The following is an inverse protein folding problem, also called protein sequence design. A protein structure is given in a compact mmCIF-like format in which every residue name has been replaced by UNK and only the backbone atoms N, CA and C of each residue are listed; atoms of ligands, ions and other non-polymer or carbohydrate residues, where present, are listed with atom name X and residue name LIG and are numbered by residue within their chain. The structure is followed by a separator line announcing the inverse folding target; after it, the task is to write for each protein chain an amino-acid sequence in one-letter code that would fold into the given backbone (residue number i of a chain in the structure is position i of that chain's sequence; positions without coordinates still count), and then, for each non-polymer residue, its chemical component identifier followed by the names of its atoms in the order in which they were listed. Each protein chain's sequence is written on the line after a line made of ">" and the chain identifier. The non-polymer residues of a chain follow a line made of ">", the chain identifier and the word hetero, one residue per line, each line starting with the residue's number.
data_IF_118774713230
#
_entry.id   IF_118774713230
#
_cell.length_a   1.000
_cell.length_b   1.000
_cell.length_c   1.000
_cell.angle_alpha   90.00
_cell.angle_beta   90.00
_cell.angle_gamma   90.00
#
_symmetry.space_group_name_H-M   'P 1'
#
loop_
_entity.id
_entity.type
_entity.pdbx_description
1 polymer ?
#
# COMPACT_ATOMS: atom_id res chain seq x y z
N UNK A 1 -13.76 15.36 -16.13
CA UNK A 1 -12.82 13.85 -15.69
C UNK A 1 -12.91 13.87 -14.33
N UNK A 2 -13.08 12.76 -13.48
CA UNK A 2 -12.89 12.12 -12.24
C UNK A 2 -11.68 11.53 -11.67
N UNK A 3 -10.86 11.47 -11.09
CA UNK A 3 -9.78 10.84 -10.69
C UNK A 3 -10.08 9.38 -10.27
N UNK A 4 -9.82 8.77 -10.69
CA UNK A 4 -10.25 6.76 -10.20
C UNK A 4 -9.28 5.80 -10.62
N UNK A 5 -8.27 5.59 -9.42
CA UNK A 5 -7.29 4.73 -9.38
C UNK A 5 -7.12 4.79 -8.08
N UNK A 6 -6.41 3.26 -7.79
CA UNK A 6 -5.86 3.14 -6.56
C UNK A 6 -4.87 3.37 -5.73
N UNK A 7 -4.03 4.04 -7.26
CA UNK A 7 -2.50 4.34 -6.53
C UNK A 7 -2.51 5.13 -5.99
N UNK A 8 -3.03 6.17 -5.91
CA UNK A 8 -3.28 8.09 -5.63
C UNK A 8 -2.38 9.06 -6.36
N UNK A 9 -1.99 8.38 -7.22
CA UNK A 9 -1.31 9.17 -8.08
C UNK A 9 -1.08 9.93 -8.82
N UNK A 10 -2.67 11.00 -8.99
CA UNK A 10 -2.98 11.99 -9.81
C UNK A 10 -2.92 13.24 -9.19
N UNK A 11 -2.15 14.27 -9.59
CA UNK A 11 -1.77 15.26 -9.20
C UNK A 11 -2.98 16.40 -9.02
N UNK A 12 -3.22 16.93 -8.00
CA UNK A 12 -4.11 17.95 -7.86
C UNK A 12 -5.46 17.63 -7.22
N UNK A 13 -5.32 15.92 -6.58
CA UNK A 13 -6.46 16.01 -5.39
C UNK A 13 -5.59 15.50 -4.43
N UNK A 14 -5.95 15.42 -3.50
CA UNK A 14 -5.38 14.85 -1.82
C UNK A 14 -5.97 12.79 -2.26
N UNK A 15 -7.00 13.00 -2.92
CA UNK A 15 -7.73 11.52 -2.60
C UNK A 15 -8.26 11.20 -3.93
N UNK A 16 -7.70 9.99 -4.26
CA UNK A 16 -8.46 9.60 -5.66
C UNK A 16 -9.69 8.34 -5.47
N UNK A 17 -10.65 8.02 -6.24
CA UNK A 17 -11.86 7.46 -6.08
C UNK A 17 -11.32 5.78 -6.45
N UNK A 18 -11.16 4.98 -5.18
CA UNK A 18 -10.75 3.58 -5.38
C UNK A 18 -9.68 3.43 -4.02
N UNK A 19 -8.84 4.38 -3.82
CA UNK A 19 -7.54 4.69 -2.62
C UNK A 19 -7.83 3.89 -1.61
N UNK A 20 -9.32 4.14 -1.02
CA UNK A 20 -9.32 3.85 0.67
C UNK A 20 -9.96 2.29 0.51
N UNK A 21 -10.61 1.99 -1.09
CA UNK A 21 -10.90 0.24 -0.78
C UNK A 21 -10.07 -0.68 -1.32
N UNK A 22 -9.23 -0.18 -1.68
CA UNK A 22 -7.47 -1.07 -2.12
C UNK A 22 -7.41 -0.62 -0.79
N UNK A 23 -6.89 0.06 0.13
CA UNK A 23 -5.91 0.32 1.62
C UNK A 23 -6.56 -0.78 2.48
N UNK A 24 -8.12 -0.65 2.61
CA UNK A 24 -9.27 -1.81 3.34
C UNK A 24 -8.53 -3.31 2.43
N UNK A 25 -8.10 -3.40 1.54
CA UNK A 25 -8.02 -4.85 1.18
C UNK A 25 -6.76 -5.49 1.61
N UNK A 26 -5.43 -4.27 1.30
CA UNK A 26 -4.35 -4.64 1.58
C UNK A 26 -4.13 -4.37 3.22
N UNK A 27 -4.52 -4.22 4.22
CA UNK A 27 -4.50 -4.06 5.40
C UNK A 27 -5.18 -5.02 5.82
N UNK A 28 -6.13 -5.76 5.26
CA UNK A 28 -7.07 -6.92 5.75
C UNK A 28 -5.84 -8.54 5.18
N UNK A 29 -5.51 -8.05 4.13
CA UNK A 29 -4.21 -8.99 4.03
C UNK A 29 -3.03 -8.99 4.69
N UNK A 30 -2.39 -7.97 5.30
CA UNK A 30 -1.51 -7.79 6.02
C UNK A 30 -2.28 -8.24 7.59
N UNK A 31 -3.32 -8.10 7.94
CA UNK A 31 -3.45 -8.98 9.47
C UNK A 31 -3.40 -10.12 9.18
N UNK A 32 -4.04 -10.82 8.28
CA UNK A 32 -3.72 -12.00 8.24
C UNK A 32 -2.91 -12.94 8.17
N UNK A 33 -1.51 -11.95 7.25
CA UNK A 33 -0.33 -12.32 7.35
C UNK A 33 0.38 -12.62 8.73
N UNK A 34 0.07 -11.60 9.36
CA UNK A 34 0.39 -10.98 10.69
C UNK A 34 -0.10 -12.24 11.72
N UNK A 35 -1.11 -12.92 11.77
CA UNK A 35 -0.95 -13.78 12.64
C UNK A 35 -0.43 -15.28 12.22
N UNK A 36 -0.36 -15.60 10.91
CA UNK A 36 0.49 -16.62 10.48
C UNK A 36 1.68 -16.29 10.69
N UNK A 37 2.09 -15.37 10.54
CA UNK A 37 3.94 -14.91 10.84
C UNK A 37 4.27 -14.79 12.16
N UNK A 38 2.93 -14.19 12.99
CA UNK A 38 3.47 -14.30 14.17
C UNK A 38 3.43 -15.92 14.71
N UNK A 39 2.28 -16.90 14.68
CA UNK A 39 2.39 -18.19 15.15
C UNK A 39 3.58 -19.08 14.94
N UNK A 40 3.97 -18.88 13.58
CA UNK A 40 5.74 -19.67 13.07
C UNK A 40 6.68 -18.99 13.23
N UNK A 41 6.69 -17.43 13.89
CA UNK A 41 8.29 -16.34 14.29
C UNK A 41 8.67 -16.43 12.90
N UNK A 42 7.82 -16.20 11.73
CA UNK A 42 8.48 -15.72 10.24
C UNK A 42 8.78 -14.17 9.86
N UNK A 43 9.27 -13.78 8.67
CA UNK A 43 9.38 -12.53 8.05
C UNK A 43 8.44 -12.76 6.98
N UNK A 44 7.15 -11.80 6.70
CA UNK A 44 6.58 -11.81 5.40
C UNK A 44 6.93 -10.61 4.74
N UNK A 45 7.39 -10.59 3.26
CA UNK A 45 7.30 -9.33 2.87
C UNK A 45 5.63 -9.46 1.60
N UNK A 46 5.44 -8.28 1.60
CA UNK A 46 4.07 -8.10 0.98
C UNK A 46 4.39 -6.95 -0.23
N UNK A 47 4.26 -7.23 -1.20
CA UNK A 47 4.06 -6.36 -2.36
C UNK A 47 2.90 -5.95 -2.59
N UNK A 48 2.84 -4.78 -2.33
CA UNK A 48 1.77 -4.03 -2.63
C UNK A 48 1.99 -3.26 -3.97
N UNK A 49 0.39 -3.22 -4.81
CA UNK A 49 0.43 -2.25 -6.07
C UNK A 49 0.90 -0.64 -5.82
N UNK A 50 0.86 0.06 -6.38
CA UNK A 50 0.91 2.01 -6.40
C UNK A 50 2.13 2.11 -7.43
N UNK A 51 2.45 1.15 -8.41
CA UNK A 51 3.12 1.32 -10.11
C UNK A 51 4.18 2.53 -9.48
N UNK A 52 4.05 3.74 -9.44
CA UNK A 52 5.52 4.38 -8.84
C UNK A 52 5.81 5.24 -7.86
N UNK A 53 4.25 4.80 -7.30
CA UNK A 53 3.31 5.80 -6.06
C UNK A 53 3.70 4.97 -4.82
N UNK A 54 3.86 5.73 -3.73
CA UNK A 54 4.06 4.60 -2.37
C UNK A 54 3.23 4.93 -1.20
N UNK A 55 2.33 5.94 -1.71
CA UNK A 55 0.96 5.91 -1.11
C UNK A 55 0.55 5.20 -0.32
N UNK A 56 -0.30 3.96 -1.46
CA UNK A 56 -1.10 2.92 -0.94
C UNK A 56 -0.39 2.20 0.07
N UNK A 57 1.34 1.64 -0.36
CA UNK A 57 1.76 0.67 0.66
C UNK A 57 2.67 1.31 1.90
N UNK A 58 2.38 2.54 1.74
CA UNK A 58 2.84 3.16 3.03
C UNK A 58 1.37 3.56 4.24
N UNK A 59 0.57 3.94 3.54
CA UNK A 59 -0.64 4.31 3.91
C UNK A 59 -1.12 2.99 4.81
N UNK A 60 -1.15 1.61 4.46
CA UNK A 60 -1.38 -0.27 4.56
C UNK A 60 -0.08 -0.28 5.80
N UNK A 61 1.28 -0.06 5.29
CA UNK A 61 1.98 -0.05 6.27
C UNK A 61 1.76 0.60 7.41
N UNK A 62 1.71 1.51 7.36
CA UNK A 62 1.38 2.41 8.91
C UNK A 62 0.08 2.15 9.64
N UNK A 63 -1.02 1.85 8.56
CA UNK A 63 -2.40 0.79 9.58
C UNK A 63 -2.13 -0.65 9.87
N UNK A 64 -1.69 -1.14 8.60
CA UNK A 64 -1.25 -2.61 9.29
C UNK A 64 -0.28 -2.93 10.27
N UNK A 65 0.32 -1.53 10.72
CA UNK A 65 1.45 -2.20 11.54
C UNK A 65 2.82 -2.66 11.16
N UNK A 66 3.15 -2.71 9.80
CA UNK A 66 4.20 -3.14 9.40
C UNK A 66 5.38 -2.62 10.28
N UNK A 67 6.45 -3.53 10.23
CA UNK A 67 7.84 -2.99 10.80
C UNK A 67 8.64 -2.27 10.14
N UNK A 68 8.27 -2.31 8.88
CA UNK A 68 9.47 -1.89 7.29
C UNK A 68 8.24 -1.54 6.10
N UNK A 69 9.06 -0.36 5.69
CA UNK A 69 7.99 -0.19 4.23
C UNK A 69 9.12 0.18 3.58
N UNK A 70 9.00 -0.44 2.43
CA UNK A 70 10.07 0.03 0.85
C UNK A 70 9.22 0.69 0.05
N UNK A 71 9.20 2.24 -0.23
CA UNK A 71 8.73 2.71 -0.86
C UNK A 71 9.38 3.36 -2.53
N UNK A 72 9.07 4.00 -3.89
CA UNK A 72 9.82 4.30 -4.64
C UNK A 72 10.16 5.77 -4.29
N UNK A 73 9.43 6.34 -3.21
CA UNK A 73 10.14 8.31 -3.23
C UNK A 73 11.29 7.71 -1.93
N UNK A 74 11.65 6.94 -1.34
CA UNK A 74 12.61 6.70 -0.79
C UNK A 74 14.02 6.09 -0.80
N UNK A 75 15.21 6.11 -0.71
CA UNK A 75 16.27 5.25 -1.66
C UNK A 75 16.28 3.24 -0.76
N UNK A 76 16.18 2.46 -1.11
CA UNK A 76 16.36 1.55 -0.70
C UNK A 76 17.13 0.28 -1.19
N UNK A 77 18.20 0.63 -0.39
CA UNK A 77 19.54 -0.80 0.22
C UNK A 77 18.44 -2.25 0.78
N UNK A 78 19.03 -3.08 0.00
CA UNK A 78 18.13 -4.56 0.54
C UNK A 78 19.18 -5.23 2.23
N UNK A 79 20.35 -4.52 1.96
CA UNK A 79 21.64 -4.41 3.47
C UNK A 79 21.42 -4.10 4.67
N UNK A 80 20.63 -2.49 4.38
CA UNK A 80 20.18 -1.82 5.46
C UNK A 80 18.92 -2.48 5.86
N UNK A 81 17.82 -2.66 5.07
CA UNK A 81 16.59 -3.09 5.56
C UNK A 81 17.07 -4.24 6.18
N UNK A 82 18.31 -5.67 5.83
CA UNK A 82 18.19 -6.93 6.78
C UNK A 82 18.93 -6.23 7.84
N UNK A 83 19.81 -5.25 7.90
CA UNK A 83 20.39 -4.71 9.57
C UNK A 83 19.47 -4.48 10.35
N UNK A 84 18.60 -3.45 10.00
CA UNK A 84 17.28 -2.85 10.36
C UNK A 84 16.26 -4.12 11.21
N UNK A 85 16.25 -5.52 10.15
CA UNK A 85 15.26 -6.61 10.90
C UNK A 85 16.08 -7.28 11.56
N UNK A 86 17.95 -7.42 11.22
CA UNK A 86 18.44 -8.06 12.40
C UNK A 86 18.15 -7.12 14.01
N UNK A 87 18.51 -6.10 13.96
CA UNK A 87 18.52 -5.01 15.11
C UNK A 87 16.95 -5.20 15.54
N UNK A 88 15.83 -5.34 14.86
CA UNK A 88 14.63 -5.56 15.56
C UNK A 88 14.15 -7.25 15.84
N UNK A 89 14.85 -8.14 15.97
CA UNK A 89 15.51 -9.74 15.99
C UNK A 89 16.16 -9.50 17.37
N UNK A 90 17.35 -9.08 17.57
CA UNK A 90 18.41 -8.55 19.02
C UNK A 90 17.12 -8.21 19.56
N UNK A 91 16.56 -7.25 19.71
CA UNK A 91 15.40 -6.84 20.54
C UNK A 91 14.37 -7.38 21.09
N UNK A 92 14.45 -8.70 20.71
CA UNK A 92 13.32 -9.89 20.73
C UNK A 92 11.92 -9.79 20.24
N UNK A 93 12.21 -9.05 18.28
CA UNK A 93 10.97 -9.40 17.63
C UNK A 93 10.75 -10.59 17.36
N UNK A 94 10.06 -11.14 17.32
CA UNK A 94 9.89 -13.11 17.05
C UNK A 94 9.57 -13.01 15.08
N UNK A 95 8.66 -12.12 14.75
CA UNK A 95 8.49 -11.52 13.17
C UNK A 95 8.41 -10.62 12.24
N UNK A 96 8.64 -9.56 12.11
CA UNK A 96 8.45 -9.13 11.01
C UNK A 96 7.25 -9.02 9.79
N UNK A 97 6.62 -7.83 9.26
CA UNK A 97 6.32 -7.69 8.02
C UNK A 97 7.09 -6.45 7.29
N UNK A 98 7.25 -6.81 6.08
CA UNK A 98 7.85 -5.71 5.12
C UNK A 98 6.83 -5.52 4.17
N UNK A 99 6.62 -4.37 3.90
CA UNK A 99 5.35 -3.97 2.73
C UNK A 99 6.21 -3.05 1.47
N UNK A 100 6.24 -3.19 0.93
CA UNK A 100 7.05 -3.30 -0.34
C UNK A 100 6.42 -2.71 -1.64
N UNK A 101 6.20 -1.73 -2.48
CA UNK A 101 5.38 -1.28 -3.74
C UNK A 101 6.19 -1.90 -4.56
N UNK A 102 5.37 -2.71 -5.58
CA UNK A 102 5.33 -3.11 -7.07
C UNK A 102 6.71 -2.28 -7.62
N UNK A 103 7.46 -3.36 -8.44
CA UNK A 103 8.84 -2.78 -9.23
C UNK A 103 9.81 -2.20 -8.67
N UNK A 104 10.11 -2.39 -6.83
CA UNK A 104 11.16 -1.88 -6.36
C UNK A 104 11.76 -2.67 -6.76
N UNK A 105 11.91 -4.27 -6.47
CA UNK A 105 12.92 -5.50 -6.82
C UNK A 105 11.86 -6.77 -6.82
N UNK A 106 12.73 -7.85 -7.15
CA UNK A 106 12.24 -9.13 -7.61
C UNK A 106 11.67 -9.44 -5.94
N UNK A 107 10.57 -9.77 -5.29
CA UNK A 107 10.40 -10.23 -4.11
C UNK A 107 10.55 -11.44 -3.87
N UNK A 108 10.37 -12.48 -4.55
CA UNK A 108 10.93 -13.77 -4.06
C UNK A 108 12.51 -13.57 -4.43
N UNK A 109 13.44 -12.91 -4.82
CA UNK A 109 14.44 -12.95 -4.70
C UNK A 109 15.07 -12.13 -2.97
N UNK A 110 14.13 -11.11 -2.96
CA UNK A 110 14.29 -10.45 -2.01
C UNK A 110 14.13 -10.97 -0.29
N UNK A 111 13.15 -11.98 -0.66
CA UNK A 111 12.67 -12.76 0.41
C UNK A 111 13.52 -14.29 1.13
N UNK A 112 14.42 -14.42 -0.13
CA UNK A 112 15.38 -15.20 0.23
C UNK A 112 16.58 -14.57 0.34
N UNK A 113 17.04 -13.38 0.23
CA UNK A 113 18.10 -12.91 1.05
C UNK A 113 17.48 -12.15 2.33
N UNK A 114 16.40 -12.17 2.48
CA UNK A 114 16.57 -11.63 4.03
C UNK A 114 16.37 -12.77 4.63
N UNK A 115 16.13 -14.39 4.57
CA UNK A 115 15.63 -15.67 4.94
C UNK A 115 17.59 -15.64 5.28
N UNK A 116 18.26 -16.07 3.99
CA UNK A 116 20.04 -16.13 3.90
C UNK A 116 20.52 -15.32 5.33
N UNK A 117 20.59 -14.20 5.05
CA UNK A 117 20.68 -13.07 6.02
C UNK A 117 20.65 -13.04 7.57
N UNK A 118 19.53 -13.08 7.53
CA UNK A 118 18.60 -13.35 9.30
C UNK A 118 18.41 -14.79 9.61
N UNK A 119 18.47 -15.86 9.00
CA UNK A 119 18.22 -16.92 9.70
C UNK A 119 16.65 -17.69 9.78
N UNK A 120 16.29 -16.40 9.35
CA UNK A 120 14.59 -16.52 9.89
C UNK A 120 13.68 -17.05 8.43
N UNK A 121 12.85 -17.88 8.48
CA UNK A 121 12.10 -18.27 7.53
C UNK A 121 11.18 -16.83 6.81
N UNK A 122 11.60 -16.46 5.46
CA UNK A 122 10.95 -15.18 4.76
C UNK A 122 10.20 -15.72 3.77
N UNK A 123 9.15 -15.25 3.55
CA UNK A 123 7.92 -15.31 2.75
C UNK A 123 7.48 -14.28 1.99
N UNK A 124 7.40 -14.25 0.67
CA UNK A 124 7.01 -13.23 -0.08
C UNK A 124 5.25 -13.36 -0.43
N UNK A 125 4.96 -12.63 -0.76
CA UNK A 125 3.24 -12.19 -1.05
C UNK A 125 2.71 -11.55 -2.02
N UNK A 126 2.67 -11.70 -3.28
CA UNK A 126 2.34 -10.78 -4.12
C UNK A 126 0.77 -10.58 -4.28
N UNK A 127 0.34 -9.34 -3.57
CA UNK A 127 -1.33 -9.46 -3.39
C UNK A 127 -1.82 -8.97 -4.97
N UNK A 128 -1.10 -8.46 -6.05
CA UNK A 128 -1.38 -8.30 -6.96
C UNK A 128 -3.12 -8.05 -7.35
N UNK A 129 -3.76 -7.73 -8.17
CA UNK A 129 -4.98 -7.66 -8.95
C UNK A 129 -5.98 -7.90 -7.70
N UNK A 130 -6.29 -8.54 -6.79
CA UNK A 130 -7.30 -8.56 -5.23
C UNK A 130 -7.06 -7.19 -4.80
N UNK A 131 -6.21 -6.71 -5.20
CA UNK A 131 -6.29 -4.72 -4.52
C UNK A 131 -7.33 -4.29 -5.52
N UNK A 132 -7.94 -4.79 -6.24
CA UNK A 132 -8.50 -3.76 -7.07
C UNK A 132 -10.14 -4.87 -7.55
N UNK A 133 -10.97 -3.66 -7.28
CA UNK A 133 -12.38 -3.83 -7.61
C UNK A 133 -12.89 -4.11 -6.11
N UNK A 134 -14.11 -4.84 -6.06
CA UNK A 134 -14.71 -5.03 -4.26
C UNK A 134 -16.10 -4.17 -4.42
N UNK A 135 -16.07 -4.25 -3.15
CA UNK A 135 -17.33 -3.15 -2.72
C UNK A 135 -16.73 -2.11 -1.99
N UNK A 136 -16.98 -1.05 -2.88
CA UNK A 136 -16.36 0.08 -2.13
C UNK A 136 -16.31 0.39 -0.67
N UNK A 137 -15.41 1.07 -0.26
CA UNK A 137 -15.87 2.08 1.13
C UNK A 137 -16.44 3.17 1.63
N UNK A 138 -17.28 2.96 2.53
CA UNK A 138 -18.04 3.95 2.95
C UNK A 138 -17.18 5.56 2.51
N UNK A 139 -16.20 5.81 2.44
CA UNK A 139 -15.37 6.93 2.25
C UNK A 139 -15.36 7.24 0.66
N UNK A 140 -15.02 6.21 -0.08
CA UNK A 140 -14.66 5.89 -1.51
C UNK A 140 -16.52 6.37 -2.10
N UNK A 141 -17.28 5.88 -1.93
CA UNK A 141 -18.83 6.29 -2.07
C UNK A 141 -18.90 7.54 -1.59
N UNK A 142 -19.05 8.35 -0.34
CA UNK A 142 -18.81 9.87 -0.29
C UNK A 142 -18.10 10.70 -1.16
N UNK A 143 -17.14 10.23 -1.79
CA UNK A 143 -15.67 10.73 -2.44
C UNK A 143 -16.37 11.07 -3.97
N UNK A 144 -16.72 9.53 -4.32
CA UNK A 144 -17.08 9.79 -5.23
C UNK A 144 -18.67 10.55 -5.77
N UNK A 145 -19.72 10.27 -4.95
CA UNK A 145 -20.80 11.42 -4.29
C UNK A 145 -20.30 12.57 -4.59
N UNK A 146 -19.65 13.16 -4.12
CA UNK A 146 -19.02 14.48 -3.77
C UNK A 146 -19.19 15.03 -5.14
N UNK A 147 -17.75 14.41 -5.52
CA UNK A 147 -17.08 14.80 -7.05
C UNK A 147 -18.08 14.68 -8.13
N UNK A 148 -19.04 13.75 -8.24
CA UNK A 148 -20.03 13.12 -9.52
C UNK A 148 -20.53 14.62 -9.59
N UNK A 149 -21.51 15.00 -8.08
CA UNK A 149 -22.66 16.06 -7.95
C UNK A 149 -21.72 17.33 -8.46
N UNK A 150 -20.66 17.58 -8.01
CA UNK A 150 -20.13 19.27 -8.60
C UNK A 150 -19.77 18.76 -9.96
N UNK A 151 -19.22 17.93 -10.24
CA UNK A 151 -19.06 17.54 -11.70
C UNK A 151 -20.28 17.97 -12.57
N UNK A 152 -21.36 17.54 -12.20
CA UNK A 152 -22.78 17.86 -13.10
C UNK A 152 -23.36 19.12 -12.72
N UNK A 153 -22.59 20.09 -11.75
CA UNK A 153 -22.95 21.38 -11.42
C UNK A 153 -22.07 21.69 -12.30
N UNK A 154 -20.71 21.82 -12.43
CA UNK A 154 -20.11 22.65 -13.37
C UNK A 154 -20.52 22.50 -14.87
N UNK A 155 -20.86 21.16 -15.16
CA UNK A 155 -21.30 21.35 -16.72
C UNK A 155 -22.93 21.77 -16.79
N UNK A 156 -23.36 21.97 -16.03
CA UNK A 156 -24.39 22.80 -16.02
C UNK A 156 -24.74 24.11 -16.14
N UNK A 157 -23.62 24.60 -15.53
CA UNK A 157 -22.97 25.83 -15.35
C UNK A 157 -21.85 26.11 -16.83
N UNK A 158 -22.18 25.42 -17.98
CA UNK A 158 -21.43 25.65 -18.76
C UNK A 158 -19.84 25.61 -19.22
N UNK A 159 -19.48 24.80 -17.90
CA UNK A 159 -18.30 24.19 -17.91
C UNK A 159 -17.92 23.17 -18.24
N UNK A 160 -17.00 22.81 -19.53
CA UNK A 160 -16.47 21.80 -19.91
C UNK A 160 -14.83 21.59 -19.61
N UNK A 161 -14.11 20.29 -20.26
CA UNK A 161 -12.97 20.38 -20.23
C UNK A 161 -12.16 20.14 -18.49
N UNK A 162 -13.12 20.31 -17.74
CA UNK A 162 -12.52 20.02 -16.35
C UNK A 162 -12.01 18.90 -15.76
N UNK A 163 -11.24 18.82 -15.05
CA UNK A 163 -11.20 17.45 -13.67
C UNK A 163 -11.37 17.96 -12.36
N UNK A 164 -12.05 17.01 -11.49
CA UNK A 164 -12.72 17.47 -10.00
C UNK A 164 -11.62 16.80 -9.67
N UNK A 165 -11.26 16.99 -8.24
CA UNK A 165 -10.63 16.56 -7.71
C UNK A 165 -11.15 17.32 -5.82
N UNK A 166 -10.45 16.78 -4.86
CA UNK A 166 -10.28 17.28 -3.43
C UNK A 166 -9.37 17.52 -2.88
N UNK A 167 -9.09 19.16 -1.86
CA UNK A 167 -7.95 19.56 -1.27
C UNK A 167 -8.39 20.02 -0.16
N UNK A 168 -7.37 19.77 0.40
CA UNK A 168 -7.51 20.34 1.96
C UNK A 168 -8.46 19.67 2.90
N UNK A 169 -8.54 18.18 2.78
CA UNK A 169 -9.50 16.94 3.85
C UNK A 169 -8.53 16.91 4.62
#
# INVERSE_FOLDING_TARGET
>A
GLPGTIDNDIKGTDYTIGFFTALSTVVEAIDRLRDTSSSHQRISVVEVMGRYCGDLTLAAAIAGGCEFVVVPEVEFSREDLVNEIKAGIAKGKKHAIVAITEHMCDVDELAHFIEKETGRETRATVLGHIQRGGSPVPYDRILASRMGAYAIDLLLAGYGGRCVGIQNE
#
